data_IF_705507981814
#
_entry.id   IF_705507981814
#
_cell.length_a   1.000
_cell.length_b   1.000
_cell.length_c   1.000
_cell.angle_alpha   90.00
_cell.angle_beta   90.00
_cell.angle_gamma   90.00
#
_symmetry.space_group_name_H-M   'P 1'
#
loop_
_entity.id
_entity.type
_entity.pdbx_description
1 polymer ?
#
# COMPACT_ATOMS: atom_id res chain seq x y z
N UNK A 1 6.49 -12.46 -11.17
CA UNK A 1 5.84 -11.97 -10.08
C UNK A 1 4.10 -12.09 -9.86
N UNK A 2 3.39 -11.62 -11.22
CA UNK A 2 1.89 -11.77 -11.48
C UNK A 2 1.94 -13.00 -12.31
N UNK A 3 2.80 -13.70 -13.20
CA UNK A 3 2.39 -15.05 -13.61
C UNK A 3 2.72 -16.23 -12.33
N UNK A 4 3.23 -15.99 -11.51
CA UNK A 4 3.42 -16.63 -10.15
C UNK A 4 2.30 -16.59 -9.62
N UNK A 5 1.62 -15.62 -9.09
CA UNK A 5 0.40 -14.99 -8.32
C UNK A 5 -0.81 -15.97 -8.91
N UNK A 6 -1.00 -15.74 -10.26
CA UNK A 6 -2.03 -16.12 -11.22
C UNK A 6 -1.47 -17.61 -11.11
N UNK A 7 -0.70 -18.67 -11.26
CA UNK A 7 -0.63 -19.66 -11.01
C UNK A 7 -0.57 -20.45 -9.55
N UNK A 8 -0.55 -19.74 -9.15
CA UNK A 8 -0.93 -20.34 -7.44
C UNK A 8 -2.39 -20.06 -7.41
N UNK A 9 -3.00 -18.55 -7.90
CA UNK A 9 -3.99 -18.40 -7.87
C UNK A 9 -5.32 -19.70 -8.42
N UNK A 10 -4.86 -20.06 -9.60
CA UNK A 10 -6.00 -21.07 -10.42
C UNK A 10 -5.38 -22.66 -9.82
N UNK A 11 -3.95 -23.10 -8.97
CA UNK A 11 -3.90 -23.88 -8.33
C UNK A 11 -4.70 -24.14 -6.95
N UNK A 12 -4.82 -22.83 -6.33
CA UNK A 12 -5.81 -22.87 -5.64
C UNK A 12 -7.25 -23.33 -5.21
N UNK A 13 -7.23 -22.47 -6.19
CA UNK A 13 -9.09 -22.45 -6.92
C UNK A 13 -9.31 -23.97 -7.47
N UNK A 14 -8.72 -24.69 -8.12
CA UNK A 14 -8.89 -26.13 -8.48
C UNK A 14 -8.92 -27.04 -7.31
N UNK A 15 -7.91 -26.79 -6.55
CA UNK A 15 -7.73 -27.24 -4.87
C UNK A 15 -9.26 -27.06 -4.45
N UNK A 16 -9.88 -26.00 -4.02
CA UNK A 16 -10.89 -25.29 -3.32
C UNK A 16 -12.11 -26.15 -3.87
N UNK A 17 -12.61 -26.09 -5.37
CA UNK A 17 -13.60 -26.10 -5.76
C UNK A 17 -13.75 -27.75 -5.94
N UNK A 18 -12.65 -28.81 -5.92
CA UNK A 18 -12.64 -29.98 -4.91
C UNK A 18 -12.75 -30.10 -3.95
N UNK A 19 -12.58 -29.45 -2.71
CA UNK A 19 -13.06 -29.58 -1.46
C UNK A 19 -14.11 -28.89 -0.55
N UNK A 20 -14.71 -27.59 -1.45
CA UNK A 20 -15.76 -26.97 -1.04
C UNK A 20 -16.79 -26.85 -2.71
N UNK A 21 -16.71 -27.36 -3.27
CA UNK A 21 -17.55 -26.79 -4.25
C UNK A 21 -17.48 -26.13 -5.00
N UNK A 22 -18.88 -25.62 -6.04
CA UNK A 22 -18.39 -24.53 -7.07
C UNK A 22 -18.79 -23.11 -6.58
N UNK A 23 -18.88 -23.26 -4.92
CA UNK A 23 -19.32 -21.75 -4.35
C UNK A 23 -17.77 -21.17 -3.95
N UNK A 24 -16.46 -22.23 -3.72
CA UNK A 24 -15.26 -21.75 -4.24
C UNK A 24 -14.75 -20.84 -5.05
N UNK A 25 -15.37 -20.87 -6.49
CA UNK A 25 -15.58 -19.62 -7.45
C UNK A 25 -15.92 -18.29 -7.20
N UNK A 26 -16.54 -18.44 -6.18
CA UNK A 26 -17.33 -17.06 -5.39
C UNK A 26 -16.14 -16.30 -4.20
N UNK A 27 -16.03 -17.22 -3.35
CA UNK A 27 -15.65 -17.06 -2.45
C UNK A 27 -13.93 -16.73 -2.16
N UNK A 28 -13.13 -17.56 -2.95
CA UNK A 28 -11.72 -17.33 -3.21
C UNK A 28 -11.53 -16.41 -3.92
N UNK A 29 -12.13 -15.67 -4.81
CA UNK A 29 -11.58 -14.68 -5.35
C UNK A 29 -12.17 -13.41 -4.31
N UNK A 30 -13.17 -13.40 -3.93
CA UNK A 30 -13.87 -12.70 -3.14
C UNK A 30 -12.35 -12.14 -1.87
N UNK A 31 -12.02 -13.33 -1.48
CA UNK A 31 -11.29 -13.30 -0.23
C UNK A 31 -9.72 -12.74 -0.81
N UNK A 32 -9.42 -13.23 -1.80
CA UNK A 32 -7.93 -12.36 -2.87
C UNK A 32 -7.92 -11.27 -2.75
N UNK A 33 -9.33 -10.84 -3.38
CA UNK A 33 -8.91 -9.26 -3.79
C UNK A 33 -9.66 -8.28 -2.54
N UNK A 34 -10.03 -8.80 -1.62
CA UNK A 34 -10.38 -8.24 -0.08
C UNK A 34 -9.31 -8.30 0.22
N UNK A 35 -8.49 -9.28 0.52
CA UNK A 35 -6.45 -9.71 1.31
C UNK A 35 -6.37 -8.62 0.43
N UNK A 36 -5.68 -8.58 -1.24
CA UNK A 36 -4.80 -7.57 -1.72
C UNK A 36 -5.02 -6.18 -1.36
N UNK A 37 -6.61 -5.72 -1.19
CA UNK A 37 -6.88 -4.10 -1.24
C UNK A 37 -6.79 -3.67 0.42
N UNK A 38 -6.87 -4.71 1.10
CA UNK A 38 -6.76 -4.21 2.58
C UNK A 38 -5.25 -4.48 3.09
N UNK A 39 -4.43 -5.35 2.52
CA UNK A 39 -3.03 -5.55 2.28
C UNK A 39 -2.37 -4.29 1.67
N UNK A 40 -2.70 -3.69 0.68
CA UNK A 40 -1.97 -2.95 -0.05
C UNK A 40 -1.89 -1.69 0.86
N UNK A 41 -3.09 -1.72 1.52
CA UNK A 41 -3.57 0.18 2.15
C UNK A 41 -2.94 0.24 3.11
N UNK A 42 -2.25 -0.78 3.93
CA UNK A 42 -1.51 -0.84 5.52
C UNK A 42 -0.32 -0.99 4.99
N UNK A 43 0.49 -2.19 4.34
CA UNK A 43 1.37 -2.73 3.71
C UNK A 43 2.48 -1.79 2.86
N UNK A 44 2.03 -1.40 1.72
CA UNK A 44 2.79 -0.86 1.20
C UNK A 44 3.28 0.66 1.77
N UNK A 45 2.26 1.50 1.91
CA UNK A 45 2.88 2.46 2.97
C UNK A 45 3.94 2.38 3.84
N UNK A 46 3.85 0.98 4.93
CA UNK A 46 4.60 0.86 5.53
C UNK A 46 6.29 0.58 4.87
N UNK A 47 6.05 -0.44 3.90
CA UNK A 47 7.34 -1.27 3.28
C UNK A 47 8.19 -0.93 2.43
N UNK A 48 7.51 0.27 1.82
CA UNK A 48 8.04 1.13 0.49
C UNK A 48 8.03 2.59 1.14
N UNK A 49 6.79 3.34 1.43
CA UNK A 49 6.52 4.48 1.78
C UNK A 49 7.48 5.06 2.33
N UNK A 50 7.63 4.28 3.87
CA UNK A 50 8.38 4.71 5.59
C UNK A 50 9.98 4.69 4.91
N UNK A 51 10.59 3.50 4.29
CA UNK A 51 12.21 3.78 3.94
C UNK A 51 12.17 4.98 3.04
N UNK A 52 11.58 4.98 1.93
CA UNK A 52 11.81 6.56 1.15
C UNK A 52 11.39 7.56 1.68
N UNK A 53 10.85 7.92 3.01
CA UNK A 53 10.30 8.65 3.45
C UNK A 53 11.50 9.33 4.27
N UNK A 54 11.74 8.11 4.96
CA UNK A 54 13.33 8.30 5.76
C UNK A 54 14.35 8.72 5.13
N UNK A 55 14.83 8.23 3.97
CA UNK A 55 15.76 8.80 3.07
C UNK A 55 15.20 10.44 2.45
N UNK A 56 14.35 10.74 2.21
CA UNK A 56 14.19 12.01 1.29
C UNK A 56 13.89 12.63 2.51
N UNK A 57 13.94 12.47 3.92
CA UNK A 57 13.89 13.40 5.00
C UNK A 57 14.61 13.77 5.63
N UNK A 58 16.18 12.08 5.64
CA UNK A 58 17.72 12.35 5.62
C UNK A 58 18.02 13.15 4.91
N UNK A 59 17.93 12.98 3.61
CA UNK A 59 18.77 14.14 2.65
C UNK A 59 17.98 15.36 2.84
N UNK A 60 17.44 15.51 3.67
CA UNK A 60 16.97 17.57 3.52
C UNK A 60 15.74 17.55 2.24
N UNK A 61 15.27 16.58 1.37
CA UNK A 61 14.58 17.17 0.71
C UNK A 61 13.40 17.16 0.55
N UNK A 62 12.83 16.37 2.19
CA UNK A 62 11.16 16.53 2.31
C UNK A 62 11.11 17.14 3.79
N UNK A 63 9.99 17.61 3.95
CA UNK A 63 9.53 17.81 5.07
C UNK A 63 9.38 16.86 6.13
N UNK A 64 9.40 16.45 7.84
CA UNK A 64 9.02 15.18 8.34
C UNK A 64 7.69 15.23 8.58
N UNK A 65 6.60 16.45 8.31
CA UNK A 65 5.61 16.03 8.39
C UNK A 65 4.47 15.13 7.49
N UNK A 66 5.67 14.35 6.46
CA UNK A 66 5.43 13.34 5.47
C UNK A 66 5.04 12.36 6.53
N UNK A 67 5.51 11.96 7.24
CA UNK A 67 5.65 10.36 8.04
C UNK A 67 3.87 10.85 9.05
N UNK A 68 3.34 11.66 9.21
CA UNK A 68 2.21 12.05 9.68
C UNK A 68 1.15 11.21 9.00
N UNK A 69 1.31 12.05 7.17
CA UNK A 69 0.20 11.72 6.10
C UNK A 69 0.54 10.64 5.39
N UNK A 70 1.45 9.81 5.96
CA UNK A 70 2.04 8.57 4.95
C UNK A 70 1.55 7.26 5.96
N UNK A 71 1.56 7.51 7.48
CA UNK A 71 1.02 7.14 8.68
C UNK A 71 -0.32 6.73 9.06
N UNK A 72 -1.00 7.57 9.04
CA UNK A 72 -1.88 7.94 9.31
C UNK A 72 -3.26 6.98 8.19
N UNK A 73 -3.29 6.54 7.11
CA UNK A 73 -4.02 5.61 6.41
C UNK A 73 -3.88 4.45 6.77
N UNK A 74 -2.51 3.80 7.07
CA UNK A 74 -2.23 2.29 7.43
C UNK A 74 -3.01 2.17 8.92
N UNK A 75 -3.10 3.69 10.06
CA UNK A 75 -3.62 3.62 11.18
C UNK A 75 -5.12 3.30 11.41
N UNK A 76 -5.77 4.40 10.58
CA UNK A 76 -7.30 4.37 10.24
C UNK A 76 -7.55 2.86 9.46
N UNK A 77 -6.96 2.51 8.89
CA UNK A 77 -7.33 1.18 8.36
C UNK A 77 -6.83 0.08 9.46
N UNK A 78 -6.25 0.01 10.23
CA UNK A 78 -5.85 -1.10 11.54
C UNK A 78 -7.24 -0.40 12.45
N UNK A 79 -7.04 0.74 12.69
CA UNK A 79 -8.37 1.05 13.91
C UNK A 79 -10.12 0.50 13.02
N UNK A 80 -10.10 0.57 11.74
CA UNK A 80 -11.69 0.64 11.70
C UNK A 80 -11.60 -0.94 11.36
N UNK A 81 -10.73 -1.82 10.76
CA UNK A 81 -10.35 -3.39 10.84
C UNK A 81 -10.97 -4.11 12.47
N UNK A 82 -10.30 -3.38 12.60
CA UNK A 82 -10.31 -3.87 14.70
C UNK A 82 -11.59 -3.85 15.21
N UNK A 83 -12.25 -2.40 14.93
CA UNK A 83 -13.70 -2.02 15.44
C UNK A 83 -14.56 -3.00 14.73
N UNK A 84 -14.44 -3.13 13.62
CA UNK A 84 -15.28 -4.00 12.76
C UNK A 84 -15.09 -5.60 12.79
N UNK A 85 -14.14 -5.57 13.00
CA UNK A 85 -14.04 -7.52 13.86
C UNK A 85 -14.52 -7.76 15.30
N UNK A 86 -14.18 -6.58 16.01
CA UNK A 86 -15.22 -6.51 17.40
C UNK A 86 -16.18 -6.69 17.64
N UNK A 87 -16.70 -5.88 16.54
CA UNK A 87 -18.35 -6.13 16.47
C UNK A 87 -18.90 -7.06 15.87
N UNK A 88 -18.20 -7.50 14.90
CA UNK A 88 -18.75 -8.72 13.99
C UNK A 88 -18.33 -10.28 15.08
N UNK A 89 -17.50 -10.22 16.01
CA UNK A 89 -17.24 -11.19 16.83
C UNK A 89 -18.33 -10.86 18.44
N UNK A 90 -19.01 -9.62 18.13
CA UNK A 90 -19.42 -9.40 19.44
C UNK A 90 -21.44 -10.14 19.02
N UNK A 91 -21.67 -9.46 18.31
CA UNK A 91 -22.88 -9.19 17.38
C UNK A 91 -23.42 -10.74 16.78
N UNK A 92 -22.12 -11.29 15.74
CA UNK A 92 -22.74 -12.15 14.76
C UNK A 92 -21.34 -13.25 15.62
N UNK A 93 -21.36 -14.09 16.17
CA UNK A 93 -20.49 -15.21 16.68
C UNK A 93 -20.51 -15.81 15.74
N UNK A 94 -21.68 -16.26 14.72
CA UNK A 94 -21.81 -17.29 13.90
C UNK A 94 -21.10 -16.83 12.50
N UNK A 95 -21.07 -15.98 12.35
CA UNK A 95 -20.07 -15.25 11.25
C UNK A 95 -19.04 -15.71 11.12
N UNK A 96 -18.34 -15.51 12.92
CA UNK A 96 -16.58 -15.58 13.01
C UNK A 96 -16.50 -17.08 12.21
N UNK A 97 -17.48 -17.79 12.89
CA UNK A 97 -17.41 -19.49 12.94
C UNK A 97 -17.45 -20.11 11.62
N UNK A 98 -18.35 -19.15 11.05
CA UNK A 98 -18.35 -19.43 9.25
C UNK A 98 -17.39 -19.47 8.60
N UNK A 99 -16.63 -17.73 8.80
CA UNK A 99 -15.51 -17.51 7.97
C UNK A 99 -14.18 -18.54 8.38
N UNK A 100 -14.02 -18.75 9.77
CA UNK A 100 -12.65 -19.61 10.40
C UNK A 100 -13.30 -21.07 9.41
N UNK A 101 -14.26 -21.31 9.31
CA UNK A 101 -14.37 -22.82 8.67
C UNK A 101 -14.58 -22.58 6.84
N UNK A 102 -14.75 -21.36 6.09
CA UNK A 102 -14.74 -21.15 4.94
C UNK A 102 -13.00 -20.87 4.31
N UNK A 103 -12.59 -22.10 4.22
CA UNK A 103 -11.34 -22.83 4.07
C UNK A 103 -10.81 -21.39 2.52
N UNK A 104 -11.94 -21.45 1.97
CA UNK A 104 -11.70 -20.71 -0.15
C UNK A 104 -11.53 -19.65 0.43
N UNK A 105 -12.14 -18.90 0.95
CA UNK A 105 -12.30 -17.19 1.67
C UNK A 105 -10.80 -17.04 2.12
N UNK A 106 -10.78 -18.18 3.27
CA UNK A 106 -9.59 -17.65 4.10
C UNK A 106 -8.06 -18.13 3.10
N UNK A 107 -8.41 -19.05 2.31
CA UNK A 107 -7.09 -19.06 0.84
C UNK A 107 -6.58 -18.05 -0.09
N UNK A 108 -8.33 -17.34 -0.27
CA UNK A 108 -7.91 -16.68 -1.02
C UNK A 108 -7.47 -15.22 -0.32
N UNK A 109 -7.63 -14.85 1.05
CA UNK A 109 -7.20 -14.03 1.77
C UNK A 109 -5.32 -13.44 1.95
N UNK A 110 -5.34 -14.96 2.32
CA UNK A 110 -4.03 -15.26 2.57
C UNK A 110 -2.72 -15.21 1.12
N UNK A 111 -3.50 -15.49 0.05
CA UNK A 111 -2.68 -15.70 -1.35
C UNK A 111 -2.88 -14.23 -1.83
N UNK A 112 -4.05 -13.44 -1.34
CA UNK A 112 -3.82 -11.59 -1.81
C UNK A 112 -2.50 -11.07 -1.00
N UNK A 113 -2.55 -11.00 0.66
CA UNK A 113 -1.45 -10.42 1.62
C UNK A 113 -0.54 -11.13 1.12
N UNK A 114 -0.04 -12.37 0.90
CA UNK A 114 1.18 -12.62 -0.20
C UNK A 114 1.34 -12.38 -1.35
N UNK A 115 0.58 -11.93 -2.13
CA UNK A 115 0.69 -11.29 -3.44
C UNK A 115 1.01 -9.96 -3.41
N UNK A 116 0.52 -8.97 -2.30
CA UNK A 116 0.93 -7.76 -2.00
C UNK A 116 2.45 -7.82 -1.50
N UNK A 117 3.30 -8.14 -0.74
CA UNK A 117 4.17 -8.75 0.33
C UNK A 117 5.54 -8.70 -1.01
N UNK A 118 4.96 -10.41 -1.89
CA UNK A 118 5.63 -10.78 -3.22
C UNK A 118 5.64 -9.47 -4.28
N UNK A 119 5.28 -8.25 -4.28
CA UNK A 119 5.11 -7.05 -5.27
C UNK A 119 5.56 -6.46 -4.51
N UNK A 120 5.78 -6.42 -3.15
CA UNK A 120 6.81 -5.32 -2.46
C UNK A 120 8.02 -5.61 -2.83
N UNK A 121 8.07 -6.70 -3.21
CA UNK A 121 9.67 -7.28 -3.45
C UNK A 121 9.90 -6.89 -4.79
N UNK A 122 9.44 -6.65 -6.14
CA UNK A 122 9.51 -6.94 -7.41
C UNK A 122 9.63 -5.28 -7.69
N UNK A 123 11.02 -5.11 -8.76
CA UNK A 123 11.47 -3.91 -9.07
C UNK A 123 10.68 -3.09 -9.75
N UNK A 124 9.66 -3.83 -10.43
CA UNK A 124 8.65 -2.85 -11.19
C UNK A 124 7.83 -2.21 -10.40
N UNK A 125 7.07 -2.72 -9.32
CA UNK A 125 5.69 -2.74 -8.65
C UNK A 125 6.94 -1.51 -7.64
N UNK A 126 8.01 -1.76 -6.98
CA UNK A 126 8.68 -0.50 -6.63
C UNK A 126 8.88 0.43 -7.75
N UNK A 127 9.27 0.93 -8.45
CA UNK A 127 9.29 1.77 -8.91
C UNK A 127 7.90 2.67 -9.54
N UNK A 128 6.78 1.91 -9.77
CA UNK A 128 5.36 2.72 -9.98
C UNK A 128 4.89 3.04 -8.58
N UNK A 129 5.07 2.11 -7.36
CA UNK A 129 4.69 3.22 -5.80
C UNK A 129 6.04 4.10 -5.66
N UNK A 130 7.12 4.21 -5.96
CA UNK A 130 7.65 5.78 -6.44
C UNK A 130 7.31 6.72 -6.99
N UNK A 131 6.98 6.27 -8.14
CA UNK A 131 6.03 7.62 -9.16
C UNK A 131 5.09 7.74 -8.32
N UNK A 132 3.97 7.30 -7.81
CA UNK A 132 2.48 7.56 -7.03
C UNK A 132 3.05 8.23 -6.11
N UNK A 133 4.13 7.42 -5.26
CA UNK A 133 4.27 8.53 -3.80
C UNK A 133 4.49 9.47 -4.39
N UNK A 134 5.88 10.09 -5.27
CA UNK A 134 6.24 11.25 -5.78
C UNK A 134 5.02 12.37 -6.31
N UNK A 135 4.14 11.94 -6.67
CA UNK A 135 2.86 12.50 -7.30
C UNK A 135 2.03 13.28 -5.99
N UNK A 136 1.73 12.04 -4.71
CA UNK A 136 0.97 11.65 -4.26
C UNK A 136 1.26 12.71 -2.96
N UNK A 137 2.93 13.24 -2.42
CA UNK A 137 3.04 13.62 -1.60
C UNK A 137 4.39 14.78 -2.29
N UNK A 138 4.15 15.30 -3.07
CA UNK A 138 4.96 16.44 -3.80
C UNK A 138 4.89 17.59 -3.13
N UNK A 139 3.80 17.76 -2.24
CA UNK A 139 3.52 19.17 -1.51
C UNK A 139 4.06 19.17 -0.38
N UNK A 140 4.93 18.13 0.01
CA UNK A 140 6.18 17.85 1.21
C UNK A 140 7.39 18.13 0.44
N UNK A 141 7.83 17.86 -0.65
CA UNK A 141 9.21 18.48 -0.95
C UNK A 141 9.43 19.80 -0.84
N UNK A 142 10.77 20.55 0.29
CA UNK A 142 10.96 21.23 0.27
C UNK A 142 11.66 22.15 -1.08
N UNK A 143 11.16 22.79 -1.55
CA UNK A 143 11.46 23.46 -2.90
C UNK A 143 13.05 24.09 -2.48
N UNK A 144 13.48 24.06 -3.17
CA UNK A 144 15.38 24.17 -2.83
C UNK A 144 15.37 25.39 -3.48
N UNK A 145 14.72 25.99 -4.18
CA UNK A 145 14.23 27.00 -5.44
C UNK A 145 14.36 28.38 -5.08
N UNK A 146 13.76 28.58 -3.68
CA UNK A 146 14.07 30.11 -3.32
C UNK A 146 15.15 30.43 -3.41
N UNK A 147 16.11 30.05 -2.44
CA UNK A 147 17.83 30.20 -2.83
C UNK A 147 18.64 30.37 -3.66
N UNK A 148 18.50 29.98 -4.84
CA UNK A 148 19.31 29.57 -6.42
C UNK A 148 19.44 31.09 -6.77
N UNK A 149 17.99 31.29 -6.94
CA UNK A 149 16.94 32.72 -7.83
C UNK A 149 17.21 33.65 -6.97
N UNK A 150 18.68 34.48 -6.30
CA UNK A 150 18.71 35.54 -6.73
C UNK A 150 20.01 35.79 -7.91
N UNK A 151 19.78 35.84 -9.31
CA UNK A 151 20.81 36.31 -10.48
C UNK A 151 21.10 37.95 -9.15
N UNK A 152 22.51 37.91 -8.63
CA UNK A 152 22.91 39.01 -7.96
C UNK A 152 23.13 40.21 -9.29
N UNK A 153 22.30 40.50 -9.73
CA UNK A 153 22.12 41.33 -11.20
C UNK A 153 22.37 43.18 -10.37
N UNK A 154 23.66 43.20 -9.88
CA UNK A 154 24.34 44.06 -9.23
C UNK A 154 24.19 45.17 -10.68
N UNK A 155 23.38 45.68 -11.05
CA UNK A 155 24.25 47.07 -12.31
C UNK A 155 24.89 47.86 -11.88
N UNK A 156 26.09 47.48 -12.53
CA UNK A 156 27.14 48.50 -12.43
C UNK A 156 26.75 49.71 -12.93
N UNK A 157 26.80 50.96 -13.02
CA UNK A 157 26.33 52.34 -13.03
C UNK A 157 27.30 52.98 -14.23
N UNK A 158 27.23 53.71 -15.04
CA UNK A 158 27.60 54.87 -15.57
C UNK A 158 29.58 54.16 -16.08
N UNK A 159 29.51 55.46 -17.13
CA UNK A 159 29.59 56.44 -17.41
C UNK A 159 29.93 56.64 -19.28
N UNK A 160 29.79 57.79 -20.22
CA UNK A 160 29.29 58.67 -20.63
C UNK A 160 30.02 58.29 -22.46
N UNK A 161 29.67 58.85 -22.93
CA UNK A 161 29.71 59.34 -24.56
C UNK A 161 30.94 60.12 -24.42
#
# INVERSE_FOLDING_TARGET
MQTIIALLFCLLLGVMVKAQGWFALLWLPLGFVSGLFVTARIALPILLGLPRAIHLVSSGEMRAAVYRRLLFPPVLWILHLSVILFLVRFFWPSAVAWFETNGALSAGVWLGVVGILLSALSKKSRADFHADFDQSYRQFYVHRDARRRRPNRRRSSTVPS
#
